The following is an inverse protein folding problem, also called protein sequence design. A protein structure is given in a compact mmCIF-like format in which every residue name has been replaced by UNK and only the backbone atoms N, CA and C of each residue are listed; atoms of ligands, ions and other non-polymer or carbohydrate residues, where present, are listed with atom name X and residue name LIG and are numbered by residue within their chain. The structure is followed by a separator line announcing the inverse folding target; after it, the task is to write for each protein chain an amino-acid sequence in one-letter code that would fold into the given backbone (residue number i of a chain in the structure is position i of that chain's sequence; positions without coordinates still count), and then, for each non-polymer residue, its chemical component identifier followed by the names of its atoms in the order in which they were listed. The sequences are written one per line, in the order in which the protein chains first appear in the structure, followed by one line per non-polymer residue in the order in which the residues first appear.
data_IF_652516192303
#
_entry.id   IF_652516192303
#
_cell.length_a   1.000
_cell.length_b   1.000
_cell.length_c   1.000
_cell.angle_alpha   90.00
_cell.angle_beta   90.00
_cell.angle_gamma   90.00
#
_symmetry.space_group_name_H-M   'P 1'
#
loop_
_entity.id
_entity.type
_entity.pdbx_description
1 polymer ?
#
# COMPACT_ATOMS: atom_id res chain seq x y z
N UNK A 1 -21.72 56.51 -5.04
CA UNK A 1 -22.48 54.69 -5.16
C UNK A 1 -22.60 54.17 -6.35
N UNK A 2 -23.11 54.93 -7.55
CA UNK A 2 -23.25 54.44 -9.30
C UNK A 2 -22.00 53.94 -9.57
N UNK A 3 -20.96 55.16 -9.64
CA UNK A 3 -19.33 54.83 -10.08
C UNK A 3 -18.52 53.52 -9.30
N UNK A 4 -18.88 53.47 -8.07
CA UNK A 4 -18.24 52.00 -7.35
C UNK A 4 -19.13 51.08 -8.01
N UNK A 5 -20.21 51.20 -7.99
CA UNK A 5 -21.00 50.10 -8.40
C UNK A 5 -20.57 49.34 -10.07
N UNK A 6 -20.59 50.53 -10.88
CA UNK A 6 -19.97 50.50 -12.13
C UNK A 6 -18.49 49.69 -12.10
N UNK A 7 -17.43 50.22 -11.36
CA UNK A 7 -16.14 49.68 -11.08
C UNK A 7 -16.31 48.14 -10.71
N UNK A 8 -17.19 48.19 -9.43
CA UNK A 8 -17.58 46.70 -9.20
C UNK A 8 -18.17 45.49 -10.45
N UNK A 9 -19.09 45.88 -11.13
CA UNK A 9 -19.43 45.51 -12.07
C UNK A 9 -18.53 45.29 -13.17
N UNK A 10 -17.70 45.91 -13.54
CA UNK A 10 -16.89 46.02 -14.81
C UNK A 10 -15.43 44.80 -14.16
N UNK A 11 -14.85 44.85 -12.90
CA UNK A 11 -14.37 43.55 -12.33
C UNK A 11 -14.93 42.56 -12.57
N UNK A 12 -16.01 42.71 -11.87
CA UNK A 12 -16.27 41.27 -12.28
C UNK A 12 -17.20 40.48 -13.06
N UNK A 13 -16.88 41.03 -14.07
CA UNK A 13 -17.05 40.87 -15.91
C UNK A 13 -15.86 40.36 -16.16
N UNK A 14 -14.74 41.50 -16.06
CA UNK A 14 -13.55 40.78 -16.36
C UNK A 14 -12.79 39.74 -15.59
N UNK A 15 -13.50 39.32 -14.42
CA UNK A 15 -12.99 38.04 -13.45
C UNK A 15 -13.80 36.87 -14.38
N UNK A 16 -15.34 37.00 -14.42
CA UNK A 16 -15.96 36.00 -15.13
C UNK A 16 -15.10 36.28 -16.60
N UNK A 17 -14.90 36.68 -17.44
CA UNK A 17 -14.44 36.73 -18.59
C UNK A 17 -12.80 35.92 -18.37
N UNK A 18 -12.38 36.11 -17.62
CA UNK A 18 -11.05 35.19 -17.31
C UNK A 18 -11.23 33.84 -16.78
N UNK A 19 -11.95 33.54 -16.54
CA UNK A 19 -12.69 32.38 -16.04
C UNK A 19 -13.13 31.56 -16.95
N UNK A 20 -14.16 32.14 -17.83
CA UNK A 20 -14.19 31.75 -19.03
C UNK A 20 -13.26 31.56 -20.07
N UNK A 21 -12.37 32.19 -20.00
CA UNK A 21 -10.87 31.95 -20.90
C UNK A 21 -10.21 31.25 -20.37
N UNK A 22 -10.03 30.39 -19.50
CA UNK A 22 -9.60 29.20 -18.57
C UNK A 22 -10.02 28.18 -18.46
N UNK A 23 -11.38 28.00 -19.73
CA UNK A 23 -12.34 27.09 -19.87
C UNK A 23 -13.21 26.85 -18.47
N UNK A 24 -13.66 27.74 -18.29
CA UNK A 24 -14.72 27.94 -16.50
C UNK A 24 -15.83 27.63 -16.95
N UNK A 25 -16.49 27.14 -18.54
CA UNK A 25 -17.91 26.53 -18.47
C UNK A 25 -18.01 25.01 -18.39
N UNK A 26 -16.39 24.69 -18.88
CA UNK A 26 -16.24 23.02 -18.47
C UNK A 26 -15.70 22.72 -17.84
N UNK A 27 -15.10 23.70 -16.88
CA UNK A 27 -14.82 23.27 -15.13
C UNK A 27 -15.89 23.32 -14.61
N UNK A 28 -17.40 24.14 -14.61
CA UNK A 28 -18.60 23.85 -14.09
C UNK A 28 -18.77 22.32 -14.38
N UNK A 29 -19.20 22.23 -15.70
CA UNK A 29 -19.74 20.85 -16.45
C UNK A 29 -18.92 19.48 -15.59
N UNK A 30 -17.78 19.35 -15.67
CA UNK A 30 -16.74 18.32 -14.83
C UNK A 30 -17.25 18.93 -13.21
N UNK A 31 -16.92 19.34 -12.89
CA UNK A 31 -17.44 20.09 -11.50
C UNK A 31 -18.97 18.93 -11.24
N UNK A 32 -19.86 19.61 -12.00
CA UNK A 32 -21.30 19.01 -11.69
C UNK A 32 -21.11 17.29 -11.79
N UNK A 33 -20.63 16.86 -12.66
CA UNK A 33 -20.09 15.21 -12.82
C UNK A 33 -19.94 14.83 -12.02
N UNK A 34 -18.69 14.78 -11.37
CA UNK A 34 -17.93 15.40 -10.12
C UNK A 34 -18.71 14.95 -8.74
N UNK A 35 -19.47 15.59 -8.90
CA UNK A 35 -20.24 16.20 -7.34
C UNK A 35 -21.06 14.75 -7.66
N UNK A 36 -22.08 14.82 -8.77
CA UNK A 36 -23.19 13.83 -9.01
C UNK A 36 -21.86 12.10 -8.85
N UNK A 37 -21.23 11.88 -8.92
CA UNK A 37 -20.22 10.44 -8.91
C UNK A 37 -20.25 10.59 -7.26
N UNK A 38 -19.67 11.64 -6.89
CA UNK A 38 -19.28 11.86 -5.46
C UNK A 38 -20.79 10.84 -4.59
N UNK A 39 -21.87 11.47 -5.40
CA UNK A 39 -22.95 11.34 -4.15
C UNK A 39 -23.24 9.93 -4.73
N UNK A 40 -23.20 8.82 -5.46
CA UNK A 40 -23.09 7.31 -5.70
C UNK A 40 -22.87 6.68 -4.70
N UNK A 41 -23.77 5.57 -4.32
CA UNK A 41 -23.73 4.66 -3.30
C UNK A 41 -23.31 3.92 -4.01
N UNK A 42 -22.21 3.24 -3.25
CA UNK A 42 -21.83 2.03 -4.04
C UNK A 42 -20.87 1.70 -5.15
N UNK A 43 -20.43 2.87 -5.43
CA UNK A 43 -19.05 3.48 -6.60
C UNK A 43 -18.35 2.53 -6.38
N UNK A 44 -17.80 1.70 -7.46
CA UNK A 44 -16.93 0.56 -7.53
C UNK A 44 -16.00 1.43 -8.43
N UNK A 45 -14.51 1.36 -8.13
CA UNK A 45 -13.68 1.49 -9.31
C UNK A 45 -12.17 0.52 -9.21
N UNK A 46 -11.98 0.39 -10.70
CA UNK A 46 -10.55 -0.32 -10.85
C UNK A 46 -9.45 1.01 -10.85
N UNK A 47 -8.52 0.34 -9.98
CA UNK A 47 -7.11 1.91 -10.17
C UNK A 47 -6.13 1.24 -10.14
N UNK A 48 -5.28 1.97 -11.22
CA UNK A 48 -3.70 1.11 -10.97
C UNK A 48 -3.28 2.87 -11.04
N UNK A 49 -1.96 2.21 -10.07
CA UNK A 49 -1.22 3.27 -9.76
C UNK A 49 0.13 2.64 -9.97
N UNK A 50 0.75 3.99 -10.70
CA UNK A 50 2.14 3.97 -11.24
C UNK A 50 3.14 4.71 -10.70
N UNK A 51 4.19 4.50 -9.90
CA UNK A 51 4.82 5.23 -9.18
C UNK A 51 6.37 5.34 -9.96
N UNK A 52 7.00 6.10 -10.07
CA UNK A 52 8.41 6.37 -10.99
C UNK A 52 9.55 7.06 -10.13
N UNK A 53 10.37 6.59 -9.62
CA UNK A 53 11.56 6.73 -9.16
C UNK A 53 12.42 7.47 -9.42
N UNK A 54 13.42 8.21 -10.24
CA UNK A 54 14.16 8.06 -10.76
C UNK A 54 15.59 8.43 -9.95
N UNK A 55 17.04 7.12 -9.73
CA UNK A 55 18.17 6.89 -9.14
C UNK A 55 18.95 6.44 -9.95
N UNK A 56 19.73 5.78 -9.11
CA UNK A 56 20.99 5.50 -9.25
C UNK A 56 21.52 4.19 -9.17
N UNK A 57 22.12 3.08 -10.23
CA UNK A 57 22.77 2.06 -10.33
C UNK A 57 23.40 1.67 -10.62
N UNK A 58 24.43 0.65 -9.65
CA UNK A 58 25.80 0.29 -9.98
C UNK A 58 25.66 -0.86 -10.25
N UNK A 59 26.17 -0.72 -11.67
CA UNK A 59 26.31 -1.78 -12.77
C UNK A 59 27.38 -2.87 -11.78
N UNK A 60 26.55 -4.21 -11.81
CA UNK A 60 27.61 -5.46 -11.26
C UNK A 60 28.78 -5.75 -11.87
N UNK A 61 28.84 -5.54 -12.97
CA UNK A 61 29.51 -5.94 -14.09
C UNK A 61 30.95 -4.42 -14.63
N UNK A 62 30.54 -3.25 -14.35
CA UNK A 62 31.11 -2.17 -14.86
C UNK A 62 31.91 -1.78 -13.52
N UNK A 63 31.03 -1.94 -12.14
CA UNK A 63 30.88 -0.86 -10.89
C UNK A 63 30.58 0.63 -11.48
N UNK A 64 30.27 0.80 -12.74
CA UNK A 64 29.83 2.43 -13.33
C UNK A 64 28.45 2.48 -12.56
N UNK A 65 27.98 3.77 -11.95
CA UNK A 65 27.07 4.17 -11.83
C UNK A 65 26.01 5.17 -12.90
N UNK A 66 24.65 3.69 -13.43
CA UNK A 66 23.71 4.12 -14.13
C UNK A 66 22.40 4.93 -13.86
N UNK A 67 22.26 5.74 -14.64
CA UNK A 67 21.12 6.11 -14.18
C UNK A 67 19.57 5.04 -14.31
N UNK A 68 18.94 5.16 -13.38
CA UNK A 68 18.11 3.84 -13.18
C UNK A 68 16.49 4.11 -12.60
N UNK A 69 15.55 3.78 -13.24
CA UNK A 69 14.06 4.33 -12.93
C UNK A 69 13.37 3.19 -12.29
N UNK A 70 13.20 3.21 -10.73
CA UNK A 70 12.52 2.11 -10.12
C UNK A 70 10.91 2.28 -10.58
N UNK A 71 10.23 1.09 -11.15
CA UNK A 71 8.87 1.31 -11.41
C UNK A 71 8.35 0.80 -10.56
N UNK A 72 7.38 1.10 -9.69
CA UNK A 72 6.61 0.37 -8.95
C UNK A 72 5.05 0.53 -9.14
N UNK A 73 4.24 -0.62 -9.96
CA UNK A 73 2.64 -0.48 -10.14
C UNK A 73 2.26 -1.22 -8.94
N UNK A 74 1.14 -0.74 -8.86
CA UNK A 74 -0.12 -0.83 -7.81
C UNK A 74 -1.54 -1.17 -8.34
N UNK A 75 -1.88 -2.30 -8.47
CA UNK A 75 -3.12 -2.42 -8.71
C UNK A 75 -4.27 -2.67 -7.99
N UNK A 76 -5.31 -1.56 -7.86
CA UNK A 76 -6.34 -2.29 -6.39
C UNK A 76 -7.97 -2.16 -7.33
N UNK A 77 -8.83 -2.38 -6.67
CA UNK A 77 -10.29 -2.02 -6.20
C UNK A 77 -10.43 -0.93 -5.29
N UNK A 78 -11.05 0.32 -5.28
CA UNK A 78 -12.05 1.08 -4.65
C UNK A 78 -13.47 1.05 -4.35
N UNK A 79 -13.86 1.43 -3.56
CA UNK A 79 -15.45 1.53 -3.57
C UNK A 79 -15.90 2.23 -2.10
N UNK A 80 -16.93 3.19 -2.65
CA UNK A 80 -17.43 4.06 -1.37
C UNK A 80 -18.51 3.59 -1.33
N UNK A 81 -19.06 2.95 -0.18
CA UNK A 81 -20.34 2.74 0.45
C UNK A 81 -20.51 3.64 1.62
N UNK A 82 -21.90 3.61 2.08
CA UNK A 82 -22.72 4.50 3.35
C UNK A 82 -22.91 3.33 4.38
N UNK A 83 -22.14 3.64 5.78
CA UNK A 83 -22.18 3.23 6.95
C UNK A 83 -22.52 4.03 8.19
N UNK A 84 -23.88 3.82 9.23
CA UNK A 84 -24.38 4.56 9.83
C UNK A 84 -23.87 6.20 9.82
N UNK A 85 -24.81 6.61 8.67
CA UNK A 85 -24.73 8.21 8.09
C UNK A 85 -23.17 8.50 7.69
N UNK A 86 -22.57 7.81 7.39
CA UNK A 86 -20.90 7.94 6.65
C UNK A 86 -20.37 7.46 6.07
N UNK A 87 -19.82 8.26 5.12
CA UNK A 87 -19.29 7.72 4.07
C UNK A 87 -17.78 6.74 4.73
N UNK A 88 -17.83 5.36 3.99
CA UNK A 88 -16.40 4.88 3.91
C UNK A 88 -15.60 4.22 2.72
N UNK A 89 -14.66 4.68 2.49
CA UNK A 89 -14.18 4.34 1.49
C UNK A 89 -12.96 2.96 1.75
N UNK A 90 -13.51 1.77 0.98
CA UNK A 90 -12.81 0.70 0.81
C UNK A 90 -11.66 0.45 -0.45
N UNK A 91 -11.02 -0.27 0.00
CA UNK A 91 -9.55 -0.35 -0.89
C UNK A 91 -9.22 -1.74 -0.99
N UNK A 92 -9.40 -2.50 -2.06
CA UNK A 92 -9.11 -4.03 -2.25
C UNK A 92 -7.54 -4.43 -2.93
N UNK A 93 -6.67 -4.82 -2.29
CA UNK A 93 -5.26 -5.00 -3.20
C UNK A 93 -4.45 -5.98 -2.90
N UNK A 94 -4.03 -7.03 -3.52
CA UNK A 94 -3.35 -7.99 -3.69
C UNK A 94 -4.04 -9.12 -2.42
N UNK A 95 -5.47 -9.28 -2.11
CA UNK A 95 -5.97 -10.21 -0.99
C UNK A 95 -5.67 -9.53 0.03
N UNK A 96 -5.81 -8.29 0.28
CA UNK A 96 -5.71 -7.65 1.63
C UNK A 96 -7.23 -6.34 1.11
N UNK A 97 -7.55 -6.36 2.19
CA UNK A 97 -8.75 -5.06 2.31
C UNK A 97 -8.71 -4.07 3.25
N UNK A 98 -8.78 -2.70 2.85
CA UNK A 98 -8.48 -1.35 3.98
C UNK A 98 -10.07 -0.62 4.08
N UNK A 99 -10.11 -0.31 4.83
CA UNK A 99 -11.47 0.71 5.05
C UNK A 99 -10.94 2.14 5.83
N UNK A 100 -11.53 3.10 5.33
CA UNK A 100 -12.12 4.20 5.92
C UNK A 100 -12.87 5.33 6.25
N UNK A 101 -12.95 5.82 7.00
CA UNK A 101 -13.81 7.09 7.29
C UNK A 101 -13.29 8.21 6.99
N UNK A 102 -11.80 8.49 6.49
CA UNK A 102 -11.24 9.83 6.77
C UNK A 102 -10.34 9.93 7.99
N UNK A 103 -11.07 9.30 8.86
CA UNK A 103 -10.28 9.62 10.59
C UNK A 103 -9.46 8.45 10.68
N UNK A 104 -10.31 7.20 10.71
CA UNK A 104 -9.40 5.69 11.23
C UNK A 104 -9.51 5.35 9.90
N UNK A 105 -8.24 4.57 9.65
CA UNK A 105 -7.97 3.19 8.94
C UNK A 105 -8.34 1.79 8.96
N UNK A 106 -9.15 1.35 9.03
CA UNK A 106 -9.41 -0.47 9.23
C UNK A 106 -9.07 -1.33 8.26
N UNK A 107 -8.12 -2.17 8.82
CA UNK A 107 -7.83 -3.40 8.07
C UNK A 107 -8.95 -4.60 8.49
N UNK A 108 -9.19 -5.40 7.10
CA UNK A 108 -10.16 -6.41 7.33
C UNK A 108 -9.63 -7.65 8.47
N UNK A 109 -8.41 -7.42 9.13
CA UNK A 109 -8.60 -8.39 10.12
C UNK A 109 -8.73 -7.71 11.43
N UNK A 110 -9.56 -6.88 11.16
CA UNK A 110 -10.01 -5.66 12.71
C UNK A 110 -8.78 -4.82 13.37
N UNK A 111 -7.73 -4.55 12.49
CA UNK A 111 -6.53 -3.71 12.97
C UNK A 111 -7.02 -2.13 12.68
N UNK A 112 -6.96 -0.89 13.47
CA UNK A 112 -7.22 0.14 13.44
C UNK A 112 -6.09 1.21 13.68
N UNK A 113 -5.70 2.07 12.47
CA UNK A 113 -5.43 3.28 12.82
C UNK A 113 -5.57 4.48 12.79
N UNK A 114 -5.49 5.52 13.85
CA UNK A 114 -5.69 6.59 13.31
C UNK A 114 -4.57 7.72 12.13
N UNK A 115 -5.40 7.73 11.27
CA UNK A 115 -5.47 8.96 10.06
C UNK A 115 -4.73 10.51 10.60
N UNK A 116 -3.96 11.30 9.69
CA UNK A 116 -4.34 12.83 9.96
C UNK A 116 -5.87 13.24 9.27
N UNK A 117 -6.19 13.67 10.12
CA UNK A 117 -7.39 14.44 9.88
C UNK A 117 -8.02 14.84 8.26
N UNK A 118 -8.10 13.77 7.84
CA UNK A 118 -9.22 14.44 6.48
C UNK A 118 -10.76 14.73 7.11
N UNK A 119 -11.19 16.01 6.98
CA UNK A 119 -12.69 16.43 7.41
C UNK A 119 -13.63 16.25 6.33
N UNK A 120 -14.17 14.61 6.33
CA UNK A 120 -15.03 13.82 5.69
C UNK A 120 -14.88 13.94 4.29
N UNK A 121 -14.34 12.47 3.91
CA UNK A 121 -13.90 12.04 2.63
C UNK A 121 -15.15 12.85 1.59
N UNK A 122 -16.11 12.37 1.09
CA UNK A 122 -17.24 13.17 0.10
C UNK A 122 -16.41 14.52 0.03
N UNK A 123 -16.61 15.65 1.39
CA UNK A 123 -16.25 16.98 1.63
C UNK A 123 -14.61 17.26 1.09
N UNK A 124 -14.30 16.55 1.04
CA UNK A 124 -12.62 16.75 0.74
C UNK A 124 -12.29 16.29 -0.42
N UNK A 125 -12.80 15.42 -1.32
CA UNK A 125 -12.56 15.32 -2.55
C UNK A 125 -13.66 16.40 -3.37
N UNK A 126 -14.71 16.54 -2.65
CA UNK A 126 -15.56 17.76 -3.56
C UNK A 126 -14.41 19.48 -3.22
N UNK A 127 -13.73 19.51 -1.83
CA UNK A 127 -13.06 20.78 -1.62
C UNK A 127 -11.94 20.63 -2.85
N UNK A 128 -11.06 18.96 -3.14
CA UNK A 128 -10.04 18.81 -3.83
C UNK A 128 -10.75 19.33 -5.55
N UNK A 129 -11.65 18.53 -6.01
CA UNK A 129 -12.09 18.77 -7.13
C UNK A 129 -12.25 20.34 -7.54
N UNK A 130 -12.80 20.97 -6.69
CA UNK A 130 -12.96 22.63 -7.02
C UNK A 130 -11.83 22.99 -6.84
N UNK A 131 -10.91 22.88 -5.67
CA UNK A 131 -9.68 23.36 -5.78
C UNK A 131 -9.13 23.20 -6.93
N UNK A 132 -9.10 22.02 -7.66
CA UNK A 132 -8.44 21.55 -8.76
C UNK A 132 -8.78 22.35 -10.34
N UNK A 133 -10.34 23.02 -10.06
CA UNK A 133 -10.85 23.15 -11.24
C UNK A 133 -10.61 24.87 -11.52
N UNK A 134 -10.64 25.56 -10.31
CA UNK A 134 -10.49 26.91 -10.30
C UNK A 134 -9.01 27.28 -10.25
N UNK A 135 -8.06 26.26 -9.79
CA UNK A 135 -6.10 26.49 -10.67
C UNK A 135 -5.66 26.35 -11.72
N UNK A 136 -6.16 25.35 -12.00
CA UNK A 136 -6.22 24.54 -12.74
C UNK A 136 -6.57 24.89 -14.56
N UNK A 137 -6.10 24.97 -15.64
CA UNK A 137 -6.86 25.06 -16.70
C UNK A 137 -7.71 24.00 -17.31
N UNK A 138 -8.79 23.76 -17.59
CA UNK A 138 -9.73 22.65 -17.93
C UNK A 138 -10.26 23.04 -19.50
N UNK A 139 -9.86 22.57 -19.65
CA UNK A 139 -10.46 22.01 -22.10
C UNK A 139 -11.15 20.68 -22.22
N UNK A 140 -11.93 20.85 -23.07
CA UNK A 140 -12.81 19.68 -23.29
C UNK A 140 -12.68 19.54 -25.16
N UNK A 141 -12.22 17.94 -25.18
CA UNK A 141 -12.01 17.85 -26.31
C UNK A 141 -13.12 16.32 -26.62
N UNK A 142 -14.17 16.03 -27.18
CA UNK A 142 -15.11 14.92 -27.33
C UNK A 142 -16.00 14.81 -26.01
N UNK A 143 -15.79 13.62 -25.63
CA UNK A 143 -15.96 13.31 -24.08
C UNK A 143 -14.86 13.38 -22.85
N UNK A 144 -13.18 14.13 -23.46
CA UNK A 144 -12.60 13.96 -22.42
C UNK A 144 -12.28 15.45 -21.96
N UNK A 145 -12.35 15.34 -20.57
CA UNK A 145 -11.65 17.03 -19.90
C UNK A 145 -10.41 16.88 -19.30
N UNK A 146 -9.74 17.25 -20.01
CA UNK A 146 -8.38 17.49 -19.75
C UNK A 146 -8.14 18.73 -18.75
N UNK A 147 -7.73 18.32 -17.24
CA UNK A 147 -6.99 19.69 -16.43
C UNK A 147 -5.46 19.67 -16.82
N UNK A 148 -5.02 20.44 -16.51
CA UNK A 148 -3.97 21.04 -15.69
C UNK A 148 -3.09 22.05 -15.25
N UNK A 149 -2.31 21.60 -14.20
CA UNK A 149 -1.91 22.85 -12.65
C UNK A 149 -0.63 22.44 -12.62
N UNK A 150 0.04 23.52 -12.46
CA UNK A 150 0.85 23.49 -11.83
C UNK A 150 1.54 25.05 -10.76
N UNK A 151 1.88 23.75 -9.83
CA UNK A 151 1.81 24.52 -8.71
C UNK A 151 3.56 24.26 -7.23
N UNK A 152 4.10 25.02 -7.20
CA UNK A 152 5.07 24.91 -6.77
C UNK A 152 6.16 24.01 -6.70
N UNK A 153 6.55 23.89 -8.39
CA UNK A 153 7.42 22.62 -8.89
C UNK A 153 6.61 21.29 -9.29
N UNK A 154 5.35 21.15 -8.83
CA UNK A 154 5.17 20.05 -9.22
C UNK A 154 3.66 20.24 -10.69
N UNK A 155 3.30 19.24 -11.18
CA UNK A 155 2.99 19.60 -12.27
C UNK A 155 2.09 18.23 -12.38
N UNK A 156 0.36 18.74 -12.52
CA UNK A 156 -0.42 18.00 -12.55
C UNK A 156 -0.87 17.83 -14.10
N UNK A 157 -1.70 16.64 -14.81
CA UNK A 157 -2.46 16.57 -15.97
C UNK A 157 -3.18 15.02 -15.98
N UNK A 158 -4.52 15.66 -15.95
CA UNK A 158 -5.42 14.66 -15.86
C UNK A 158 -6.84 14.76 -17.00
N UNK A 159 -7.02 13.80 -17.21
CA UNK A 159 -8.09 12.84 -18.20
C UNK A 159 -9.01 12.68 -17.61
N UNK A 160 -10.33 13.22 -17.63
CA UNK A 160 -10.97 12.37 -16.97
C UNK A 160 -12.11 12.35 -18.13
N UNK A 161 -12.48 11.12 -18.49
CA UNK A 161 -13.35 10.56 -19.51
C UNK A 161 -14.90 11.14 -19.29
N UNK A 162 -15.86 11.18 -19.42
CA UNK A 162 -17.18 11.76 -19.31
C UNK A 162 -17.64 12.17 -20.51
N UNK A 163 -18.79 11.22 -20.38
CA UNK A 163 -20.10 11.95 -21.12
C UNK A 163 -21.50 12.49 -20.44
N UNK A 164 -22.36 11.87 -19.79
CA UNK A 164 -23.15 12.42 -18.74
C UNK A 164 -22.72 12.06 -17.63
N UNK A 165 -21.49 11.09 -17.21
CA UNK A 165 -21.31 10.10 -16.25
C UNK A 165 -19.65 10.03 -15.96
N UNK A 166 -19.19 9.59 -15.47
CA UNK A 166 -17.19 9.59 -15.24
C UNK A 166 -17.34 8.14 -15.33
N UNK A 167 -16.43 7.86 -16.41
CA UNK A 167 -16.01 6.73 -17.08
C UNK A 167 -14.59 6.33 -16.49
N UNK A 168 -13.87 7.20 -16.77
CA UNK A 168 -12.51 7.17 -16.23
C UNK A 168 -11.93 8.16 -16.36
N UNK A 169 -10.68 8.14 -15.10
CA UNK A 169 -9.33 9.19 -15.42
C UNK A 169 -8.11 8.37 -15.12
N UNK A 170 -7.57 9.52 -15.76
CA UNK A 170 -6.26 9.61 -16.29
C UNK A 170 -5.08 10.38 -15.33
N UNK A 171 -4.53 10.43 -14.67
CA UNK A 171 -3.86 11.60 -14.17
C UNK A 171 -2.37 11.17 -13.96
N UNK A 172 -1.86 12.52 -14.22
CA UNK A 172 -0.05 12.18 -13.95
C UNK A 172 0.41 13.82 -13.23
N UNK A 173 1.37 12.96 -12.21
CA UNK A 173 1.59 13.82 -11.57
C UNK A 173 2.85 13.98 -11.42
N UNK A 174 3.49 14.92 -12.07
CA UNK A 174 5.12 15.30 -11.91
C UNK A 174 5.53 16.43 -10.45
N UNK A 175 6.77 15.23 -9.55
CA UNK A 175 7.08 15.78 -8.71
C UNK A 175 8.48 16.68 -8.30
N UNK A 176 8.85 17.22 -7.66
CA UNK A 176 10.43 18.07 -7.50
C UNK A 176 11.36 16.74 -7.88
N UNK A 177 11.90 16.47 -8.65
CA UNK A 177 13.30 15.81 -8.25
C UNK A 177 13.05 14.63 -9.24
N UNK A 178 12.09 14.47 -10.59
CA UNK A 178 11.93 13.72 -11.45
C UNK A 178 10.77 12.84 -11.52
N UNK A 179 10.00 12.28 -10.28
CA UNK A 179 9.61 11.51 -9.76
C UNK A 179 8.14 11.63 -10.21
N UNK A 180 7.52 10.52 -11.13
CA UNK A 180 6.02 10.68 -11.76
C UNK A 180 5.37 9.55 -10.69
N UNK A 181 4.09 10.34 -10.98
CA UNK A 181 2.97 9.19 -10.47
C UNK A 181 1.86 9.17 -11.27
N UNK A 182 1.65 8.06 -11.68
CA UNK A 182 0.35 8.15 -13.10
C UNK A 182 -0.76 7.17 -12.51
N UNK A 183 -1.90 8.02 -11.80
CA UNK A 183 -3.06 7.04 -11.50
C UNK A 183 -4.42 6.60 -12.69
N UNK A 184 -4.23 6.05 -13.27
CA UNK A 184 -5.39 5.53 -14.20
C UNK A 184 -6.49 4.76 -13.25
N UNK A 185 -7.63 5.54 -13.12
CA UNK A 185 -9.01 4.35 -12.68
C UNK A 185 -10.09 4.22 -13.71
N UNK A 186 -11.00 3.33 -13.54
CA UNK A 186 -12.04 3.09 -14.48
C UNK A 186 -13.34 2.94 -13.41
N UNK A 187 -14.17 3.27 -13.85
CA UNK A 187 -15.51 3.05 -12.84
C UNK A 187 -16.27 2.27 -13.27
N UNK A 188 -16.34 1.13 -12.59
CA UNK A 188 -17.29 -0.11 -12.44
C UNK A 188 -19.02 0.08 -12.23
N UNK A 189 -20.03 -0.80 -13.07
CA UNK A 189 -21.35 -0.50 -12.09
C UNK A 189 -21.32 -0.11 -10.59
N UNK A 190 -22.19 -0.05 -10.21
CA UNK A 190 -22.37 0.01 -8.29
C UNK A 190 -22.63 -1.37 -7.72
N UNK A 191 -22.04 -1.96 -7.10
CA UNK A 191 -22.00 -3.21 -6.69
C UNK A 191 -21.99 -3.13 -4.79
N UNK A 192 -23.03 -3.50 -4.27
CA UNK A 192 -23.00 -3.14 -2.70
C UNK A 192 -21.87 -4.23 -2.23
N UNK A 193 -20.47 -3.33 -1.70
CA UNK A 193 -19.99 -3.96 -0.53
C UNK A 193 -19.51 -4.00 1.30
N UNK A 194 -20.90 -4.57 1.74
CA UNK A 194 -20.79 -5.28 2.89
C UNK A 194 -19.70 -4.95 3.88
N UNK A 195 -19.85 -4.33 4.65
CA UNK A 195 -18.67 -4.37 5.32
C UNK A 195 -18.23 -5.59 6.21
N UNK A 196 -17.43 -6.23 6.60
CA UNK A 196 -16.76 -7.53 6.67
C UNK A 196 -16.82 -7.58 8.71
N UNK A 197 -17.51 -8.18 9.34
CA UNK A 197 -17.80 -7.83 11.01
C UNK A 197 -16.36 -7.60 11.48
N UNK A 198 -15.29 -8.04 11.47
CA UNK A 198 -14.39 -7.94 11.99
C UNK A 198 -13.98 -6.38 11.71
N UNK A 199 -14.05 -6.07 10.82
CA UNK A 199 -14.21 -4.29 10.13
C UNK A 199 -15.19 -3.30 11.06
N UNK A 200 -16.62 -4.11 11.45
CA UNK A 200 -17.36 -2.97 12.12
C UNK A 200 -16.94 -3.47 13.85
N UNK A 201 -16.62 -4.54 13.95
CA UNK A 201 -16.37 -4.81 15.76
C UNK A 201 -15.00 -3.83 16.09
N UNK A 202 -14.08 -3.89 14.73
CA UNK A 202 -12.79 -2.56 15.47
C UNK A 202 -13.55 -0.67 15.41
N UNK A 203 -14.60 -0.54 14.99
CA UNK A 203 -15.55 0.84 14.28
C UNK A 203 -15.98 0.59 15.79
N UNK A 204 -16.64 -0.29 16.65
CA UNK A 204 -16.90 -0.33 18.02
C UNK A 204 -15.54 0.14 19.14
N UNK A 205 -14.77 -0.82 18.85
CA UNK A 205 -13.92 -0.77 19.63
C UNK A 205 -13.30 0.73 19.74
N UNK A 206 -12.56 0.90 18.55
CA UNK A 206 -11.96 2.29 18.20
C UNK A 206 -13.07 3.71 19.01
N UNK A 207 -13.95 3.77 19.12
CA UNK A 207 -14.87 4.46 19.97
C UNK A 207 -14.32 4.81 21.46
N UNK A 208 -14.05 3.45 21.92
CA UNK A 208 -13.53 3.14 23.43
C UNK A 208 -12.10 3.59 23.24
N UNK A 209 -11.41 3.07 22.67
CA UNK A 209 -9.94 2.91 22.59
C UNK A 209 -9.47 3.88 21.69
N UNK A 210 -8.23 4.69 21.75
CA UNK A 210 -8.21 5.54 20.16
C UNK A 210 -7.24 4.22 19.44
N UNK A 211 -7.03 4.66 18.19
CA UNK A 211 -6.20 3.72 17.63
C UNK A 211 -4.55 4.22 17.42
N UNK A 212 -3.78 3.44 17.72
CA UNK A 212 -2.18 3.98 16.91
C UNK A 212 -2.49 4.61 16.01
N UNK A 213 -1.36 5.62 15.66
CA UNK A 213 -1.53 6.81 14.97
C UNK A 213 -0.77 6.03 13.40
N UNK A 214 -1.73 6.33 12.34
CA UNK A 214 -0.70 4.96 11.29
C UNK A 214 0.69 5.81 10.93
N UNK A 215 0.96 7.17 11.35
CA UNK A 215 2.39 7.98 10.67
C UNK A 215 3.40 7.01 11.84
N UNK A 216 3.18 6.71 12.88
CA UNK A 216 4.54 6.45 13.88
C UNK A 216 5.35 4.54 13.04
N UNK A 217 4.38 3.89 12.60
CA UNK A 217 4.70 2.49 12.30
C UNK A 217 5.34 2.94 10.63
N UNK A 218 4.85 4.03 10.17
CA UNK A 218 4.90 4.21 8.71
C UNK A 218 6.42 4.74 8.10
N UNK A 219 6.54 5.94 9.54
CA UNK A 219 7.78 6.22 9.29
C UNK A 219 9.30 5.47 9.52
N UNK A 220 8.29 4.45 9.65
CA UNK A 220 10.08 3.40 10.49
C UNK A 220 9.87 2.57 9.49
N UNK A 221 8.65 1.75 8.90
CA UNK A 221 8.63 1.06 8.18
C UNK A 221 9.47 1.37 6.56
N UNK A 222 8.68 2.12 6.07
CA UNK A 222 8.95 3.06 4.83
C UNK A 222 10.87 3.01 4.65
N UNK A 223 11.49 3.42 5.63
CA UNK A 223 12.81 3.96 5.13
C UNK A 223 13.40 2.22 5.41
N UNK A 224 12.89 1.57 6.41
CA UNK A 224 13.87 0.13 6.52
C UNK A 224 13.33 -0.73 5.72
N UNK A 225 12.03 0.03 4.69
CA UNK A 225 12.07 -1.34 3.68
C UNK A 225 12.37 -0.76 2.10
N UNK A 226 12.74 0.62 1.96
CA UNK A 226 13.62 1.21 1.00
C UNK A 226 15.21 0.53 0.88
N UNK A 227 15.65 0.60 2.35
CA UNK A 227 16.89 0.84 2.22
C UNK A 227 16.93 -1.20 2.66
N UNK A 228 16.10 -2.25 2.44
CA UNK A 228 15.80 -3.86 2.13
C UNK A 228 17.36 -4.18 0.80
N UNK A 229 16.58 -3.91 -0.02
CA UNK A 229 17.59 -4.84 -1.38
C UNK A 229 18.57 -3.46 -1.74
N UNK A 230 19.86 -4.54 -1.45
CA UNK A 230 19.98 -5.55 -1.73
C UNK A 230 20.27 -6.13 -0.28
N UNK A 231 19.77 -7.35 -0.17
CA UNK A 231 19.11 -8.13 1.48
C UNK A 231 20.90 -9.36 1.37
N UNK A 232 21.27 -9.01 2.63
CA UNK A 232 22.23 -9.78 2.83
C UNK A 232 22.56 -10.00 4.37
N UNK A 233 22.17 -11.62 4.64
CA UNK A 233 21.91 -11.55 5.96
C UNK A 233 22.35 -13.00 6.80
N UNK A 234 22.82 -13.05 7.63
CA UNK A 234 23.08 -14.41 8.53
C UNK A 234 22.27 -15.11 8.94
N UNK A 235 21.21 -16.18 8.30
CA UNK A 235 20.57 -17.21 8.32
C UNK A 235 20.15 -18.60 9.48
N UNK A 236 20.14 -18.38 10.71
CA UNK A 236 19.97 -19.89 11.40
C UNK A 236 18.66 -20.23 11.39
N UNK A 237 18.38 -21.86 11.29
CA UNK A 237 17.73 -22.64 10.63
C UNK A 237 17.72 -23.48 11.94
N UNK A 238 16.69 -23.73 12.94
CA UNK A 238 16.92 -25.22 13.75
C UNK A 238 15.05 -25.24 13.63
N UNK A 239 15.35 -27.11 13.86
CA UNK A 239 14.32 -27.71 13.23
C UNK A 239 14.24 -28.83 14.93
N UNK A 240 13.66 -28.97 15.52
CA UNK A 240 13.14 -30.03 16.63
C UNK A 240 12.08 -30.84 16.75
N UNK A 241 12.65 -32.27 16.56
CA UNK A 241 11.72 -33.12 16.17
C UNK A 241 11.98 -34.37 17.25
N UNK A 242 11.51 -34.56 18.63
CA UNK A 242 11.24 -35.34 19.18
C UNK A 242 13.06 -35.57 20.14
N UNK A 243 13.36 -36.30 19.75
CA UNK A 243 15.19 -36.27 20.65
C UNK A 243 15.85 -35.79 19.19
N UNK A 244 15.39 -35.19 17.94
CA UNK A 244 16.06 -34.91 17.34
C UNK A 244 16.24 -32.87 17.05
N UNK A 245 17.71 -32.52 17.11
CA UNK A 245 18.08 -30.95 17.48
C UNK A 245 19.15 -31.00 15.96
N UNK A 246 18.10 -30.09 14.95
CA UNK A 246 18.94 -29.98 13.74
C UNK A 246 19.18 -28.53 13.71
N UNK A 247 20.35 -27.82 13.76
CA UNK A 247 20.69 -26.40 13.75
C UNK A 247 21.85 -26.12 12.19
N UNK A 248 21.63 -25.16 11.62
CA UNK A 248 21.86 -24.92 10.67
C UNK A 248 22.27 -23.39 10.63
N UNK A 249 23.44 -23.06 9.56
CA UNK A 249 23.67 -21.64 9.04
C UNK A 249 23.30 -21.57 7.70
N UNK A 250 22.71 -20.01 7.38
CA UNK A 250 23.03 -20.23 6.13
C UNK A 250 23.50 -18.82 5.55
N UNK A 251 23.51 -18.18 4.33
CA UNK A 251 23.61 -17.02 4.49
C UNK A 251 22.25 -16.36 3.32
N UNK A 252 21.50 -15.88 3.35
CA UNK A 252 20.54 -15.07 2.44
C UNK A 252 20.76 -14.15 1.72
N UNK A 253 20.58 -14.03 0.74
CA UNK A 253 20.89 -13.06 -0.39
C UNK A 253 19.32 -12.77 -0.77
N UNK A 254 19.06 -11.39 -1.39
CA UNK A 254 17.83 -10.70 -1.92
C UNK A 254 18.48 -9.82 -2.84
N UNK A 255 18.30 -9.53 -4.29
CA UNK A 255 18.44 -8.78 -5.24
C UNK A 255 17.28 -7.64 -5.81
N UNK A 256 15.90 -8.22 -5.13
CA UNK A 256 14.51 -7.76 -5.59
C UNK A 256 14.28 -8.27 -6.70
N UNK A 257 15.26 -9.37 -6.92
CA UNK A 257 13.99 -10.27 -8.68
C UNK A 257 14.05 -11.88 -7.93
N UNK A 258 15.23 -12.20 -7.29
CA UNK A 258 15.77 -13.42 -6.51
C UNK A 258 15.84 -13.44 -5.30
N UNK A 259 15.84 -14.44 -4.42
CA UNK A 259 15.96 -14.84 -3.16
C UNK A 259 17.02 -16.51 -3.10
N UNK A 260 18.10 -16.17 -2.38
CA UNK A 260 18.85 -17.00 -2.57
C UNK A 260 19.90 -17.60 -1.65
N UNK A 261 19.46 -18.85 -1.35
CA UNK A 261 19.91 -19.26 -0.08
C UNK A 261 21.50 -19.63 -0.22
N UNK A 262 22.57 -19.75 0.42
CA UNK A 262 23.78 -19.83 0.06
C UNK A 262 24.41 -20.93 1.64
N UNK A 263 24.07 -22.29 1.58
CA UNK A 263 24.73 -23.40 2.53
C UNK A 263 25.85 -23.92 1.92
N UNK A 264 26.89 -23.87 2.96
CA UNK A 264 27.67 -25.11 2.69
C UNK A 264 28.56 -24.83 1.10
N UNK A 265 28.57 -23.46 0.34
CA UNK A 265 28.87 -23.00 -0.64
C UNK A 265 28.34 -23.83 -1.73
N UNK A 266 26.45 -24.45 -1.60
CA UNK A 266 25.67 -24.26 -2.34
C UNK A 266 24.82 -23.48 -2.57
N UNK A 267 24.19 -23.20 -3.31
CA UNK A 267 23.20 -22.03 -3.97
C UNK A 267 21.52 -22.85 -4.06
N UNK A 268 20.52 -22.11 -3.25
CA UNK A 268 19.45 -22.53 -3.62
C UNK A 268 18.46 -21.42 -4.06
N UNK A 269 17.61 -21.46 -4.87
CA UNK A 269 16.13 -20.45 -5.25
C UNK A 269 15.48 -20.81 -4.18
N UNK A 270 15.04 -19.75 -3.29
CA UNK A 270 13.98 -19.67 -2.56
C UNK A 270 12.91 -19.09 -3.05
N UNK A 271 11.60 -20.24 -3.62
CA UNK A 271 10.28 -19.64 -3.58
C UNK A 271 9.60 -18.40 -2.27
N UNK A 272 9.30 -17.63 -2.56
CA UNK A 272 8.89 -16.38 -1.93
C UNK A 272 7.23 -16.82 -2.38
N UNK A 273 6.51 -16.77 -0.95
CA UNK A 273 5.37 -16.60 -0.81
C UNK A 273 4.76 -15.49 -2.00
N UNK A 274 3.52 -15.69 -2.61
CA UNK A 274 3.26 -14.82 -3.62
C UNK A 274 4.04 -14.53 -4.84
N UNK A 275 5.52 -14.89 -5.17
CA UNK A 275 5.54 -14.32 -6.43
C UNK A 275 6.46 -13.38 -6.34
N UNK A 276 7.27 -12.93 -5.26
CA UNK A 276 8.02 -11.82 -5.15
C UNK A 276 9.14 -11.40 -6.07
N UNK A 277 8.73 -11.37 -7.57
CA UNK A 277 9.38 -10.88 -8.19
C UNK A 277 9.52 -9.27 -8.15
N UNK A 278 8.44 -8.47 -7.79
CA UNK A 278 8.77 -6.97 -7.03
C UNK A 278 8.39 -6.87 -5.54
N UNK A 279 9.31 -6.86 -4.73
CA UNK A 279 8.88 -6.81 -3.66
C UNK A 279 9.17 -5.40 -3.29
N UNK A 280 7.50 -4.95 -3.99
CA UNK A 280 6.83 -3.55 -3.27
C UNK A 280 7.14 -3.14 -2.02
N UNK A 281 7.85 -2.44 -1.44
CA UNK A 281 8.15 -1.91 -0.27
C UNK A 281 6.13 -1.28 0.59
N UNK A 282 5.21 -0.77 -0.65
CA UNK A 282 4.29 -0.15 0.16
C UNK A 282 3.14 -1.38 0.01
N UNK A 283 3.61 -2.66 -0.75
CA UNK A 283 2.66 -4.34 -0.30
C UNK A 283 3.48 -4.39 0.78
N UNK A 284 4.91 -4.76 0.91
CA UNK A 284 4.93 -5.07 2.30
C UNK A 284 4.38 -4.22 3.66
N UNK A 285 4.62 -3.29 3.38
CA UNK A 285 4.60 -2.30 4.65
C UNK A 285 2.73 -2.54 4.75
N UNK A 286 1.83 -2.53 3.96
CA UNK A 286 0.55 -2.58 3.81
C UNK A 286 0.27 -4.29 4.62
N UNK A 287 0.72 -5.74 3.83
CA UNK A 287 0.72 -6.83 4.88
C UNK A 287 1.59 -7.01 6.36
N UNK A 288 2.29 -5.87 7.02
CA UNK A 288 2.93 -5.97 7.99
C UNK A 288 1.87 -5.04 8.74
N UNK A 289 1.42 -3.83 8.09
CA UNK A 289 0.46 -2.86 9.19
C UNK A 289 -1.03 -4.11 9.81
N UNK A 290 -1.08 -4.70 8.37
CA UNK A 290 -2.64 -5.92 8.16
C UNK A 290 -2.37 -7.05 9.47
N UNK A 291 -1.03 -7.69 9.33
CA UNK A 291 -1.46 -8.85 9.84
C UNK A 291 -0.24 -8.59 11.55
N UNK A 292 0.40 -7.53 11.40
CA UNK A 292 1.53 -7.53 12.46
C UNK A 292 0.63 -6.33 13.74
N UNK A 293 1.34 -6.70 14.99
CA UNK A 293 1.34 -5.79 16.05
C UNK A 293 2.48 -5.07 15.85
N UNK A 294 2.04 -3.40 16.15
CA UNK A 294 3.44 -2.60 16.37
C UNK A 294 3.82 -2.33 17.48
N UNK A 295 4.84 -2.53 17.73
CA UNK A 295 5.18 -2.13 19.29
C UNK A 295 6.39 -1.30 19.44
N UNK A 296 6.84 -0.02 20.26
CA UNK A 296 8.28 0.40 19.61
C UNK A 296 9.05 0.92 21.28
N UNK A 297 9.65 0.51 21.57
CA UNK A 297 10.62 1.17 23.17
C UNK A 297 11.86 1.76 22.26
N UNK A 298 11.62 2.84 22.25
CA UNK A 298 12.88 4.15 21.97
C UNK A 298 13.44 3.86 20.88
N UNK A 299 14.02 3.42 19.99
CA UNK A 299 14.42 3.53 18.66
C UNK A 299 14.53 2.28 18.22
N UNK A 300 13.90 1.07 19.00
CA UNK A 300 13.94 -0.15 18.42
C UNK A 300 12.20 -0.23 18.29
N UNK A 301 11.95 -0.79 16.81
CA UNK A 301 10.57 -1.27 16.68
C UNK A 301 10.41 -2.17 16.45
N UNK A 302 9.33 -3.29 16.77
CA UNK A 302 8.91 -4.52 16.57
C UNK A 302 7.88 -4.43 16.18
N UNK A 303 7.53 -5.61 14.68
CA UNK A 303 6.16 -6.01 14.71
C UNK A 303 6.52 -7.38 14.39
N UNK A 304 5.41 -7.51 15.42
CA UNK A 304 4.68 -9.46 15.84
C UNK A 304 3.63 -9.73 14.60
N UNK A 305 3.96 -10.69 13.81
CA UNK A 305 3.26 -10.99 12.68
C UNK A 305 2.74 -12.58 13.43
N UNK A 306 1.44 -13.25 13.04
CA UNK A 306 1.22 -14.39 12.70
C UNK A 306 0.65 -14.91 11.36
N UNK A 307 1.47 -15.50 11.16
CA UNK A 307 1.17 -16.13 9.61
C UNK A 307 0.43 -17.82 9.92
N UNK A 308 -0.51 -17.23 8.44
CA UNK A 308 -1.45 -18.25 8.63
C UNK A 308 -0.95 -19.49 8.54
N UNK A 309 -1.35 -20.97 8.74
CA UNK A 309 -0.82 -22.37 8.46
C UNK A 309 0.12 -22.60 6.47
N UNK A 310 -0.70 -21.93 5.42
CA UNK A 310 -0.88 -22.61 4.00
C UNK A 310 1.05 -21.54 3.91
N UNK A 311 0.82 -20.38 4.44
CA UNK A 311 1.79 -19.47 4.30
C UNK A 311 3.22 -19.92 4.94
N UNK A 312 2.86 -20.09 6.69
CA UNK A 312 3.75 -21.07 7.37
C UNK A 312 4.54 -22.35 6.26
N UNK A 313 3.76 -23.14 6.02
CA UNK A 313 3.57 -24.26 5.25
C UNK A 313 5.03 -23.98 3.84
N UNK A 314 4.42 -23.46 3.23
CA UNK A 314 5.22 -22.78 2.39
C UNK A 314 6.29 -22.30 2.36
N UNK A 315 6.73 -21.48 3.19
CA UNK A 315 7.93 -20.76 3.84
C UNK A 315 8.71 -21.55 4.63
N UNK A 316 8.35 -22.16 5.53
CA UNK A 316 9.35 -23.76 5.88
C UNK A 316 10.07 -24.99 5.07
N UNK A 317 8.98 -25.34 4.17
CA UNK A 317 9.17 -25.99 3.23
C UNK A 317 10.07 -25.11 1.90
N UNK A 318 10.00 -24.25 1.79
CA UNK A 318 10.98 -23.42 0.93
C UNK A 318 12.62 -22.92 1.83
N UNK A 319 12.32 -23.20 2.90
CA UNK A 319 13.50 -22.82 3.41
C UNK A 319 14.40 -24.37 3.85
N UNK A 320 13.54 -25.46 4.09
CA UNK A 320 14.36 -26.83 4.23
C UNK A 320 13.63 -27.32 3.63
N UNK A 321 13.54 -27.58 2.32
CA UNK A 321 12.95 -28.64 1.18
C UNK A 321 12.79 -29.98 2.39
N UNK A 322 13.70 -30.48 2.79
CA UNK A 322 13.51 -32.06 3.67
C UNK A 322 12.57 -32.26 4.42
N UNK A 323 12.13 -31.05 5.31
CA UNK A 323 10.92 -31.02 5.51
C UNK A 323 9.19 -31.02 4.68
N UNK A 324 9.40 -31.54 3.02
CA UNK A 324 8.48 -32.10 2.31
C UNK A 324 8.07 -33.38 2.09
N UNK A 325 9.59 -34.02 2.26
CA UNK A 325 10.12 -35.72 2.30
C UNK A 325 9.29 -36.36 3.40
N UNK A 326 9.13 -35.06 4.45
CA UNK A 326 8.71 -35.87 6.02
C UNK A 326 7.52 -35.74 5.92
N UNK A 327 7.06 -35.13 5.46
CA UNK A 327 5.50 -34.99 5.52
C UNK A 327 4.64 -33.80 6.76
N UNK A 328 5.76 -33.22 7.02
CA UNK A 328 5.67 -32.03 8.00
C UNK A 328 4.36 -31.06 7.52
N UNK A 329 3.52 -30.98 8.48
CA UNK A 329 2.32 -29.92 8.53
C UNK A 329 2.19 -29.10 9.31
N UNK A 330 2.69 -27.85 9.02
CA UNK A 330 2.53 -26.11 9.95
C UNK A 330 1.71 -26.21 9.87
N UNK A 331 1.57 -25.33 11.57
CA UNK A 331 0.04 -24.45 12.09
C UNK A 331 0.70 -23.41 11.54
N UNK A 332 -0.24 -22.25 12.21
CA UNK A 332 0.11 -20.71 12.26
C UNK A 332 1.47 -20.59 12.83
N UNK A 333 1.89 -20.02 12.03
CA UNK A 333 3.55 -19.25 12.46
C UNK A 333 3.12 -17.65 13.66
N UNK A 334 4.48 -17.14 14.19
CA UNK A 334 4.79 -16.49 14.87
C UNK A 334 6.54 -15.65 14.14
N UNK A 335 6.28 -14.33 13.72
CA UNK A 335 7.32 -13.71 13.15
C UNK A 335 7.41 -12.35 13.94
N UNK A 336 8.73 -12.03 14.17
CA UNK A 336 9.17 -10.87 14.65
C UNK A 336 10.11 -9.91 14.02
N UNK A 337 9.37 -8.49 13.31
CA UNK A 337 10.80 -8.13 12.38
C UNK A 337 11.23 -7.02 13.45
N UNK A 338 12.09 -6.79 13.53
CA UNK A 338 12.80 -5.58 14.28
C UNK A 338 13.65 -4.82 13.39
N UNK A 339 13.41 -3.72 14.01
CA UNK A 339 13.81 -2.14 13.15
C UNK A 339 14.55 -1.41 14.12
N UNK A 340 15.84 -1.10 13.89
CA UNK A 340 16.73 -0.56 14.75
C UNK A 340 17.00 0.69 13.79
N UNK A 341 16.95 2.65 14.02
CA UNK A 341 17.46 3.47 13.11
C UNK A 341 16.96 3.37 11.49
N UNK A 342 15.92 3.39 11.39
CA UNK A 342 15.34 2.82 10.24
C UNK A 342 15.98 2.00 9.49
N UNK A 343 16.50 0.94 10.03
CA UNK A 343 16.98 -0.52 9.14
C UNK A 343 16.37 -1.90 10.21
N UNK A 344 15.93 -2.32 9.01
CA UNK A 344 15.93 -4.05 9.50
C UNK A 344 17.11 -4.58 10.26
N UNK A 345 16.89 -4.97 10.98
CA UNK A 345 18.17 -5.99 12.42
C UNK A 345 17.60 -6.96 12.51
N UNK A 346 16.73 -7.62 12.02
CA UNK A 346 16.45 -8.98 12.56
C UNK A 346 15.25 -9.17 11.85
N UNK A 347 15.16 -10.61 11.53
CA UNK A 347 13.76 -11.53 11.61
C UNK A 347 13.76 -12.60 12.10
N UNK A 348 13.05 -12.99 12.84
CA UNK A 348 12.91 -14.45 13.73
C UNK A 348 11.32 -15.06 13.30
N UNK A 349 11.31 -16.49 13.49
CA UNK A 349 10.32 -17.31 13.51
C UNK A 349 9.88 -18.09 13.45
N UNK A 350 9.30 -18.18 14.75
CA UNK A 350 8.84 -19.90 15.52
C UNK A 350 7.38 -20.31 14.45
N UNK A 351 7.29 -21.78 14.12
CA UNK A 351 6.05 -22.67 13.93
C UNK A 351 6.25 -23.58 14.52
N UNK A 352 4.96 -24.37 14.95
CA UNK A 352 4.67 -25.46 15.40
C UNK A 352 3.83 -26.31 14.00
N UNK A 353 4.89 -27.49 14.32
CA UNK A 353 4.15 -28.87 13.41
C UNK A 353 3.46 -30.04 13.49
N UNK A 354 3.25 -30.72 13.26
CA UNK A 354 3.23 -32.35 13.26
C UNK A 354 3.65 -33.21 12.52
N UNK A 355 4.50 -34.34 12.72
CA UNK A 355 5.08 -35.33 11.56
C UNK A 355 4.36 -36.67 12.23
N UNK A 356 3.46 -37.10 10.87
CA UNK A 356 2.33 -38.76 11.06
C UNK A 356 4.24 -39.74 11.63
N UNK A 357 3.85 -40.78 12.20
CA UNK A 357 4.20 -41.47 12.56
C UNK A 357 4.13 -42.86 13.28
N UNK A 358 3.81 -44.00 12.00
CA UNK A 358 3.22 -44.62 12.33
C UNK A 358 1.34 -44.99 12.92
N UNK A 359 1.16 -44.80 14.37
CA UNK A 359 -0.15 -44.24 14.76
C UNK A 359 -0.11 -42.97 15.68
N UNK A 360 0.48 -42.32 15.65
CA UNK A 360 0.42 -41.23 16.47
C UNK A 360 1.64 -39.91 15.62
N UNK A 361 1.10 -38.96 15.96
CA UNK A 361 2.12 -37.63 15.27
C UNK A 361 2.99 -37.03 16.38
N UNK A 362 4.40 -36.64 15.81
CA UNK A 362 5.58 -36.19 16.72
C UNK A 362 5.53 -34.89 16.30
N UNK A 363 5.33 -34.22 17.73
CA UNK A 363 5.60 -32.42 17.52
C UNK A 363 6.69 -32.00 16.84
N UNK A 364 6.76 -31.45 16.05
CA UNK A 364 8.17 -30.15 15.31
C UNK A 364 7.86 -28.96 15.20
N UNK A 365 9.21 -28.62 15.80
CA UNK A 365 9.47 -26.79 16.31
C UNK A 365 10.19 -26.46 15.23
N UNK A 366 10.12 -25.60 14.45
CA UNK A 366 11.02 -24.46 13.41
C UNK A 366 11.02 -23.06 13.96
N UNK A 367 12.41 -23.13 14.02
CA UNK A 367 13.36 -21.59 14.22
C UNK A 367 13.69 -21.29 12.96
N UNK A 368 13.43 -19.60 12.89
CA UNK A 368 14.25 -18.92 11.75
C UNK A 368 15.20 -17.90 12.20
N UNK A 369 16.32 -17.42 12.00
CA UNK A 369 16.04 -16.19 12.53
C UNK A 369 17.51 -15.66 11.61
N UNK A 370 17.16 -14.41 11.03
CA UNK A 370 17.74 -13.47 10.05
C UNK A 370 18.46 -12.75 10.66
N UNK A 371 19.98 -12.61 10.71
CA UNK A 371 20.39 -11.10 11.32
C UNK A 371 20.35 -10.43 9.85
N UNK A 372 20.26 -9.28 10.07
CA UNK A 372 20.83 -8.26 9.20
C UNK A 372 21.84 -7.35 9.83
N UNK A 373 22.88 -6.81 8.73
CA UNK A 373 23.88 -6.29 9.59
C UNK A 373 24.47 -4.53 9.20
#
# INVERSE_FOLDING_TARGET
MKKLLCVILVLLLLAAGLFLWKGGHHALALAQILDEYLDIDDATQSVTVLVQIPGARVDPETDQVQPHVAQYQFDCETFLTEYADRAILGLTAAGASAYTDGRILYMDTGKAYTLPELSGLRQYARKMAVGLLFKGRVTKHGDIYAVSMEHDGWKLHADFTADSALRAVTANVALPGDTAVTVSMTTTPPSPHPLPQQVLDAMVRAKMEPPTPLTEPLQLLLPALENLLPLQGDLTLGVECGILNLSESAVLCMDGKTARLERNGVTAELALPGGASNANPIALALMLLRNGTFTREGNTARFDITLPADSTDTLCTSLVPQLTDLGIRFGESHAVLTIEDAAIRSVAMTAGGEVPFLITTIPVAFRAELLIP
#
